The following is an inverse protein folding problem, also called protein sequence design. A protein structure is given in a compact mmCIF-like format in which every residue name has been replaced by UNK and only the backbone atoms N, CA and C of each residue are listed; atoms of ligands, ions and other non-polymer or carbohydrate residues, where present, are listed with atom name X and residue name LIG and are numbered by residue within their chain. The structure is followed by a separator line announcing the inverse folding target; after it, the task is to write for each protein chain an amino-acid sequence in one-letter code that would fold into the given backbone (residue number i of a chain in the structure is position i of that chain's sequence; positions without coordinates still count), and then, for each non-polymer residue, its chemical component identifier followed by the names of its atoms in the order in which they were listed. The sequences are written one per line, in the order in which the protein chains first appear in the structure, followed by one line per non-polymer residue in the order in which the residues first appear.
data_IF_321814869069
#
_entry.id   IF_321814869069
#
_cell.length_a   1.000
_cell.length_b   1.000
_cell.length_c   1.000
_cell.angle_alpha   90.00
_cell.angle_beta   90.00
_cell.angle_gamma   90.00
#
_symmetry.space_group_name_H-M   'P 1'
#
loop_
_entity.id
_entity.type
_entity.pdbx_description
1 polymer ?
#
# COMPACT_ATOMS: atom_id res chain seq x y z
N UNK A 1 -15.28 -6.27 13.13
CA UNK A 1 -14.54 -6.79 12.41
C UNK A 1 -14.77 -6.21 11.04
N UNK A 2 -14.05 -6.68 9.75
CA UNK A 2 -14.82 -5.75 8.51
C UNK A 2 -14.04 -3.97 8.50
N UNK A 3 -13.74 -3.37 9.55
CA UNK A 3 -13.31 -2.29 9.01
C UNK A 3 -12.16 -1.70 8.16
N UNK A 4 -11.31 -2.77 7.68
CA UNK A 4 -10.68 -2.31 6.78
C UNK A 4 -11.24 -2.24 5.67
N UNK A 5 -12.54 -2.43 5.01
CA UNK A 5 -13.56 -2.22 3.71
C UNK A 5 -13.67 -0.87 3.81
N UNK A 6 -14.12 0.00 4.69
CA UNK A 6 -14.16 1.59 4.58
C UNK A 6 -12.77 2.44 5.05
N UNK A 7 -11.66 1.37 5.72
CA UNK A 7 -10.70 2.04 5.16
C UNK A 7 -9.90 2.24 3.86
N UNK A 8 -10.19 1.24 3.10
CA UNK A 8 -9.52 1.02 1.47
C UNK A 8 -10.46 1.93 0.82
N UNK A 9 -11.67 1.79 0.83
CA UNK A 9 -12.60 3.05 0.37
C UNK A 9 -11.96 4.29 0.58
N UNK A 10 -11.99 4.48 2.01
CA UNK A 10 -11.30 6.26 2.05
C UNK A 10 -10.25 6.27 1.55
N UNK A 11 -9.09 5.48 1.07
CA UNK A 11 -7.87 5.75 1.04
C UNK A 11 -8.38 5.68 -0.83
N UNK A 12 -9.04 5.05 -1.39
CA UNK A 12 -9.24 5.19 -3.12
C UNK A 12 -10.19 6.46 -3.21
N UNK A 13 -10.93 6.86 -2.26
CA UNK A 13 -12.02 8.03 -2.53
C UNK A 13 -11.26 9.14 -2.21
N UNK A 14 -10.32 9.41 -1.20
CA UNK A 14 -9.13 10.27 -0.47
C UNK A 14 -8.17 10.55 -1.40
N UNK A 15 -7.44 9.69 -2.67
CA UNK A 15 -6.79 9.62 -3.82
C UNK A 15 -7.82 10.16 -5.10
N UNK A 16 -8.51 9.49 -5.14
CA UNK A 16 -9.30 10.36 -6.65
C UNK A 16 -9.77 11.92 -6.10
N UNK A 17 -9.93 12.15 -5.17
CA UNK A 17 -10.16 13.30 -5.06
C UNK A 17 -9.27 14.52 -5.33
N UNK A 18 -8.10 14.05 -4.35
CA UNK A 18 -6.79 14.77 -4.93
C UNK A 18 -6.48 14.87 -6.70
N UNK A 19 -6.75 13.46 -6.51
CA UNK A 19 -5.88 13.73 -8.45
C UNK A 19 -6.98 14.41 -9.42
N UNK A 20 -8.15 14.71 -9.13
CA UNK A 20 -9.60 15.44 -9.15
C UNK A 20 -9.32 16.97 -9.03
N UNK A 21 -8.93 17.47 -8.07
CA UNK A 21 -8.64 18.71 -7.25
C UNK A 21 -7.71 19.17 -8.28
N UNK A 22 -6.38 18.43 -8.20
CA UNK A 22 -4.96 18.93 -8.61
C UNK A 22 -5.41 18.81 -10.32
N UNK A 23 -5.84 18.23 -10.76
CA UNK A 23 -6.48 18.52 -12.89
C UNK A 23 -6.81 19.94 -12.71
N UNK A 24 -8.05 20.26 -11.84
CA UNK A 24 -9.30 21.57 -11.86
C UNK A 24 -8.39 22.42 -11.46
N UNK A 25 -7.21 22.62 -10.84
CA UNK A 25 -6.80 23.72 -10.27
C UNK A 25 -5.47 24.01 -11.25
N UNK A 26 -5.20 23.58 -12.17
CA UNK A 26 -4.40 23.16 -12.83
C UNK A 26 -3.02 22.67 -12.41
N UNK A 27 -3.00 21.99 -11.29
CA UNK A 27 -1.96 21.52 -10.85
C UNK A 27 -0.96 20.26 -11.16
N UNK A 28 0.22 20.00 -10.66
CA UNK A 28 0.88 19.50 -11.25
C UNK A 28 1.41 18.23 -10.37
N UNK A 29 0.37 17.95 -9.82
CA UNK A 29 1.42 16.73 -8.88
C UNK A 29 1.60 15.52 -9.45
N UNK A 30 0.98 14.80 -10.74
CA UNK A 30 0.94 14.11 -11.35
C UNK A 30 2.70 14.66 -12.36
N UNK A 31 2.39 16.01 -12.95
CA UNK A 31 3.54 16.27 -13.92
C UNK A 31 4.50 17.33 -13.16
N UNK A 32 4.80 17.55 -12.14
CA UNK A 32 5.34 18.34 -11.02
C UNK A 32 6.96 19.06 -11.75
N UNK A 33 6.51 20.43 -11.77
CA UNK A 33 7.32 21.16 -12.43
C UNK A 33 9.03 20.68 -12.98
N UNK A 34 9.05 21.03 -14.28
CA UNK A 34 10.76 20.75 -14.60
C UNK A 34 10.87 19.28 -14.56
N UNK A 35 10.44 18.44 -14.05
CA UNK A 35 10.16 16.97 -14.46
C UNK A 35 9.28 16.26 -14.54
N UNK A 36 9.06 15.94 -16.24
CA UNK A 36 8.02 15.14 -16.76
C UNK A 36 8.02 13.87 -15.62
N UNK A 37 6.94 13.59 -14.96
CA UNK A 37 6.84 12.46 -14.43
C UNK A 37 6.99 11.17 -15.62
N UNK A 38 7.81 10.91 -15.80
CA UNK A 38 8.29 9.42 -16.56
C UNK A 38 6.92 8.72 -16.41
N UNK A 39 6.53 7.86 -17.51
CA UNK A 39 5.37 7.13 -17.81
C UNK A 39 5.86 6.06 -16.79
N UNK A 40 7.04 5.58 -15.99
CA UNK A 40 7.37 4.74 -15.30
C UNK A 40 6.97 5.02 -14.12
N UNK A 41 6.80 6.53 -13.42
CA UNK A 41 6.41 6.83 -12.28
C UNK A 41 4.87 6.64 -12.13
N UNK A 42 4.18 6.93 -13.27
CA UNK A 42 2.68 6.60 -13.19
C UNK A 42 2.51 4.98 -12.98
N UNK A 43 3.17 4.10 -13.52
CA UNK A 43 3.16 2.75 -13.77
C UNK A 43 3.05 2.47 -12.00
N UNK A 44 4.62 3.45 -11.02
CA UNK A 44 4.54 3.01 -9.86
C UNK A 44 3.46 3.06 -8.52
N UNK A 45 2.96 3.91 -9.15
CA UNK A 45 1.65 4.78 -8.46
C UNK A 45 0.61 4.00 -8.86
N UNK A 46 0.32 3.98 -9.79
CA UNK A 46 -1.19 3.57 -9.92
C UNK A 46 -1.08 1.95 -9.84
N UNK A 47 -0.24 1.12 -10.18
CA UNK A 47 0.13 -0.61 -9.90
C UNK A 47 0.32 -0.79 -8.42
N UNK A 48 1.23 -0.01 -7.80
CA UNK A 48 1.02 -0.02 -6.06
C UNK A 48 -0.53 0.53 -5.86
N UNK A 49 -0.93 1.23 -6.11
CA UNK A 49 -2.39 1.67 -5.30
C UNK A 49 -3.79 0.29 -5.75
N UNK A 50 -3.02 -0.28 -7.20
CA UNK A 50 -4.22 -1.44 -7.44
C UNK A 50 -3.39 -3.00 -6.66
N UNK A 51 -2.13 -3.21 -6.52
CA UNK A 51 -1.34 -4.14 -5.58
C UNK A 51 -2.03 -3.76 -4.27
N UNK A 52 -2.60 -2.66 -3.68
CA UNK A 52 -2.75 -2.33 -1.76
C UNK A 52 -4.28 -2.88 -2.00
N UNK A 53 -5.52 -2.26 -3.02
CA UNK A 53 -6.83 -2.59 -3.34
C UNK A 53 -6.74 -4.27 -3.33
N UNK A 54 -5.89 -4.89 -4.03
CA UNK A 54 -6.24 -6.54 -4.35
C UNK A 54 -5.47 -7.31 -3.20
N UNK A 55 -4.43 -6.75 -2.03
CA UNK A 55 -3.77 -7.37 -1.07
C UNK A 55 -5.52 -7.06 -0.29
N UNK A 56 -5.93 -5.54 -0.08
CA UNK A 56 -7.28 -5.47 0.60
C UNK A 56 -8.26 -6.29 0.14
N UNK A 57 -8.55 -6.58 -0.44
CA UNK A 57 -10.08 -7.87 -1.78
C UNK A 57 -9.67 -9.20 -0.44
N UNK A 58 -8.03 -9.53 -0.56
CA UNK A 58 -7.93 -11.06 0.03
C UNK A 58 -8.29 -10.75 1.22
N UNK A 59 -7.82 -9.96 1.97
CA UNK A 59 -8.02 -9.37 3.38
C UNK A 59 -9.75 -9.47 3.74
N UNK A 60 -10.48 -8.62 3.09
CA UNK A 60 -11.73 -8.78 2.76
C UNK A 60 -12.36 -10.28 2.79
N UNK A 61 -12.20 -10.88 1.88
CA UNK A 61 -12.57 -12.14 1.31
C UNK A 61 -12.39 -13.25 2.71
N UNK A 62 -11.08 -13.10 2.98
CA UNK A 62 -10.73 -14.06 4.31
C UNK A 62 -11.60 -13.95 5.53
N UNK A 63 -11.87 -12.13 5.74
CA UNK A 63 -12.99 -11.94 6.71
C UNK A 63 -14.87 -12.16 6.84
N UNK A 64 -14.73 -11.91 5.31
CA UNK A 64 -15.91 -12.25 4.59
C UNK A 64 -16.38 -13.76 5.22
N UNK A 65 -15.38 -14.60 4.77
CA UNK A 65 -15.88 -16.20 4.67
C UNK A 65 -15.91 -16.80 6.34
N UNK A 66 -14.92 -15.58 7.15
CA UNK A 66 -15.46 -16.22 8.53
C UNK A 66 -17.10 -15.86 9.07
N UNK A 67 -17.04 -14.57 8.66
CA UNK A 67 -18.14 -14.00 9.52
C UNK A 67 -19.62 -14.85 8.54
N UNK A 68 -18.95 -15.41 7.31
CA UNK A 68 -20.65 -15.97 6.43
C UNK A 68 -20.80 -17.31 6.97
N UNK A 69 -19.59 -18.35 7.44
CA UNK A 69 -19.75 -19.28 7.44
C UNK A 69 -19.85 -19.69 9.19
N UNK A 70 -20.00 -18.42 10.09
CA UNK A 70 -20.00 -17.94 11.28
C UNK A 70 -19.00 -19.28 12.03
N UNK A 71 -17.83 -19.29 11.58
CA UNK A 71 -16.53 -20.59 12.03
C UNK A 71 -15.32 -19.36 12.10
N UNK A 72 -14.10 -19.41 12.69
CA UNK A 72 -12.87 -18.89 12.93
C UNK A 72 -12.00 -18.98 11.72
N UNK A 73 -12.42 -19.90 10.66
CA UNK A 73 -11.68 -20.54 10.10
C UNK A 73 -11.95 -19.67 8.63
N UNK A 74 -11.17 -18.58 8.22
CA UNK A 74 -11.22 -18.12 6.71
C UNK A 74 -10.37 -18.63 5.67
N UNK A 75 -10.01 -17.79 4.28
CA UNK A 75 -9.16 -19.02 3.39
C UNK A 75 -8.00 -19.76 4.02
N UNK A 76 -7.92 -20.52 3.28
CA UNK A 76 -6.79 -21.85 3.50
C UNK A 76 -5.46 -21.28 3.54
N UNK A 77 -4.38 -21.45 4.41
CA UNK A 77 -3.00 -20.85 4.19
C UNK A 77 -2.38 -20.90 2.95
N UNK A 78 -2.63 -22.06 1.72
CA UNK A 78 -2.07 -22.20 0.50
C UNK A 78 -3.67 -21.00 -0.04
N UNK A 79 -4.18 -21.18 -0.03
CA UNK A 79 -5.35 -20.00 -0.85
C UNK A 79 -4.70 -18.81 -0.86
N UNK A 80 -4.83 -18.13 0.72
CA UNK A 80 -4.47 -16.78 0.67
C UNK A 80 -2.88 -16.44 0.23
N UNK A 81 -1.75 -17.88 0.73
CA UNK A 81 -0.58 -17.40 -0.03
C UNK A 81 -0.25 -17.30 -1.16
N UNK A 82 -1.33 -18.05 -1.84
CA UNK A 82 -1.29 -18.34 -3.36
C UNK A 82 -1.51 -16.92 -4.21
N UNK A 83 -3.09 -16.21 -3.67
CA UNK A 83 -3.41 -14.88 -3.89
C UNK A 83 -2.72 -14.11 -4.18
N UNK A 84 -1.87 -13.79 -2.62
CA UNK A 84 -1.26 -12.78 -2.29
C UNK A 84 0.24 -12.91 -3.33
N UNK A 85 0.84 -14.18 -3.79
CA UNK A 85 2.06 -14.35 -4.88
C UNK A 85 1.52 -13.83 -5.77
N UNK A 86 -0.16 -14.02 -6.75
CA UNK A 86 -0.22 -13.47 -7.81
C UNK A 86 -0.16 -12.31 -7.81
N UNK A 87 -0.57 -11.66 -6.77
CA UNK A 87 -0.81 -10.34 -6.69
C UNK A 87 0.85 -9.74 -6.81
N UNK A 88 1.68 -10.04 -6.00
CA UNK A 88 3.01 -9.76 -5.91
C UNK A 88 3.42 -9.29 -7.26
N UNK A 89 3.31 -11.11 -8.05
CA UNK A 89 4.18 -11.19 -9.83
C UNK A 89 3.04 -10.12 -10.64
N UNK A 90 1.83 -9.73 -10.73
CA UNK A 90 1.61 -8.69 -11.49
C UNK A 90 1.63 -7.61 -10.96
N UNK A 91 1.91 -6.83 -9.67
CA UNK A 91 2.72 -5.65 -10.00
C UNK A 91 4.55 -6.16 -10.09
N UNK A 92 5.14 -6.90 -9.99
CA UNK A 92 6.14 -6.88 -10.38
C UNK A 92 6.24 -7.04 -11.58
N UNK A 93 5.57 -7.99 -11.94
CA UNK A 93 5.66 -7.33 -13.88
C UNK A 93 5.42 -6.11 -14.45
N UNK A 94 4.53 -5.54 -13.62
CA UNK A 94 4.29 -3.92 -14.59
C UNK A 94 5.52 -3.44 -13.79
N UNK A 95 6.09 -3.46 -12.55
CA UNK A 95 7.41 -2.62 -12.87
C UNK A 95 8.21 -2.82 -13.63
N UNK A 96 9.12 -4.31 -13.66
CA UNK A 96 9.49 -4.94 -15.11
C UNK A 96 9.74 -4.44 -15.72
N UNK A 97 8.05 -4.46 -16.51
CA UNK A 97 7.83 -4.34 -18.34
C UNK A 97 7.93 -2.26 -18.18
N UNK A 98 7.95 -1.62 -17.12
CA UNK A 98 8.24 -0.49 -17.24
C UNK A 98 9.59 0.27 -16.90
N UNK A 99 10.80 -0.85 -16.76
CA UNK A 99 11.99 -0.54 -16.63
C UNK A 99 12.76 -0.63 -15.00
N UNK A 100 11.92 -0.87 -14.12
CA UNK A 100 12.14 -0.43 -12.68
C UNK A 100 12.26 -1.60 -12.00
N UNK A 101 13.48 -2.06 -12.59
CA UNK A 101 14.64 -3.20 -11.85
C UNK A 101 15.23 -2.85 -11.01
N UNK A 102 15.52 -1.40 -10.60
CA UNK A 102 16.82 -0.76 -10.05
C UNK A 102 16.62 -0.87 -8.53
N UNK A 103 17.63 -1.21 -8.04
CA UNK A 103 17.61 -0.69 -6.73
C UNK A 103 18.59 0.30 -6.19
N UNK A 104 18.50 1.36 -5.52
CA UNK A 104 19.60 1.95 -4.75
C UNK A 104 20.00 1.43 -3.01
N UNK A 105 21.26 0.89 -3.41
CA UNK A 105 22.00 0.75 -2.23
C UNK A 105 22.91 1.76 -1.72
N UNK A 106 22.97 1.95 -0.62
CA UNK A 106 23.93 2.98 0.08
C UNK A 106 25.54 2.79 -0.22
N UNK A 107 25.89 3.69 -0.19
CA UNK A 107 27.45 3.11 -0.47
C UNK A 107 27.65 2.42 -1.93
N UNK A 108 26.56 2.17 -2.67
CA UNK A 108 26.98 1.44 -3.57
C UNK A 108 26.34 1.61 -5.01
N UNK A 109 25.28 2.64 -5.16
CA UNK A 109 24.63 3.29 -6.21
C UNK A 109 23.54 2.68 -6.31
N UNK A 110 23.20 2.93 -7.87
CA UNK A 110 22.20 2.03 -8.32
C UNK A 110 22.21 0.48 -8.96
N UNK A 111 22.03 -0.02 -8.74
CA UNK A 111 22.39 -1.67 -9.15
C UNK A 111 21.61 -2.18 -9.93
N UNK A 112 21.06 -2.81 -10.52
CA UNK A 112 20.38 -3.71 -11.47
C UNK A 112 19.62 -4.76 -11.04
N UNK A 113 18.86 -5.08 -10.41
CA UNK A 113 18.57 -6.57 -9.93
C UNK A 113 18.83 -7.66 -10.52
N UNK A 114 17.53 -7.66 -12.18
CA UNK A 114 17.94 -8.14 -12.75
C UNK A 114 17.08 -9.49 -12.15
N UNK A 115 17.59 -10.84 -12.31
CA UNK A 115 16.60 -11.92 -11.83
C UNK A 115 16.38 -11.57 -10.55
N UNK A 116 17.49 -11.18 -9.59
CA UNK A 116 17.54 -11.16 -8.19
C UNK A 116 16.20 -10.17 -7.80
N UNK A 117 15.54 -9.30 -8.76
CA UNK A 117 14.28 -8.16 -9.02
C UNK A 117 13.04 -9.05 -8.42
N UNK A 118 12.90 -10.63 -8.63
CA UNK A 118 11.75 -11.50 -8.55
C UNK A 118 11.86 -11.78 -7.26
N UNK A 119 12.63 -12.31 -6.69
CA UNK A 119 12.93 -13.06 -5.58
C UNK A 119 12.76 -12.53 -4.72
N UNK A 120 13.71 -10.83 -4.84
CA UNK A 120 13.81 -10.42 -3.83
C UNK A 120 12.55 -9.24 -3.26
N UNK A 121 11.85 -8.63 -4.40
CA UNK A 121 10.71 -7.96 -4.53
C UNK A 121 9.56 -9.06 -3.78
N UNK A 122 9.50 -10.62 -3.98
CA UNK A 122 8.56 -11.36 -3.44
C UNK A 122 8.62 -11.36 -2.17
N UNK A 123 10.13 -11.50 -1.54
CA UNK A 123 10.29 -11.54 -0.08
C UNK A 123 9.51 -10.17 0.57
N UNK A 124 9.97 -9.09 0.26
CA UNK A 124 10.11 -7.69 0.83
C UNK A 124 8.52 -8.11 1.04
N UNK A 125 7.96 -7.99 -0.44
CA UNK A 125 6.09 -7.44 -0.06
C UNK A 125 5.59 -8.89 1.00
N UNK A 126 6.02 -10.41 0.23
CA UNK A 126 5.47 -10.95 1.77
C UNK A 126 5.97 -10.64 2.88
N UNK A 127 6.75 -10.54 3.39
CA UNK A 127 7.32 -10.37 4.61
C UNK A 127 6.57 -9.27 5.10
N UNK A 128 6.51 -7.98 4.56
CA UNK A 128 6.01 -6.35 5.05
C UNK A 128 4.37 -7.33 5.27
N UNK A 129 3.55 -7.58 4.17
CA UNK A 129 2.28 -7.81 4.37
C UNK A 129 2.13 -8.28 5.41
N UNK A 130 2.53 -9.86 5.79
CA UNK A 130 2.60 -10.54 6.52
C UNK A 130 3.06 -9.63 8.03
N UNK A 131 3.85 -9.46 8.16
CA UNK A 131 4.35 -8.35 9.33
C UNK A 131 3.08 -7.16 9.87
N UNK A 132 2.82 -6.82 9.25
CA UNK A 132 1.70 -5.81 9.09
C UNK A 132 0.05 -6.21 9.59
N UNK A 133 -0.08 -7.49 8.82
CA UNK A 133 -0.95 -8.67 9.40
C UNK A 133 -0.92 -8.60 11.17
N UNK A 134 0.48 -9.03 11.11
CA UNK A 134 0.61 -9.63 12.85
C UNK A 134 0.69 -8.38 13.68
N UNK A 135 1.21 -7.24 13.45
CA UNK A 135 0.83 -6.07 13.88
C UNK A 135 -0.21 -5.59 14.19
N UNK A 136 -1.13 -6.20 13.61
CA UNK A 136 -3.14 -5.78 13.53
C UNK A 136 -3.49 -6.04 14.67
N UNK A 137 -3.12 -6.80 15.23
CA UNK A 137 -3.75 -7.91 16.87
C UNK A 137 -3.61 -6.79 17.93
N UNK A 138 -3.32 -5.92 17.88
CA UNK A 138 -3.59 -4.63 19.31
C UNK A 138 -4.33 -3.43 18.55
N UNK A 139 -5.09 -3.31 20.26
CA UNK A 139 -5.97 -2.46 19.71
C UNK A 139 -4.80 -0.89 19.34
N UNK A 140 -4.72 -0.03 18.41
CA UNK A 140 -4.47 0.86 17.61
C UNK A 140 -3.13 1.10 17.06
N UNK A 141 -2.33 -0.41 17.94
CA UNK A 141 -0.58 -0.73 16.89
C UNK A 141 -0.53 -0.65 15.43
N UNK A 142 -1.19 -0.81 15.06
CA UNK A 142 -1.05 -1.54 13.37
C UNK A 142 -1.32 0.16 12.80
N UNK A 143 -1.91 0.85 13.22
CA UNK A 143 -2.77 2.34 12.80
C UNK A 143 -1.46 3.35 13.47
N UNK A 144 -1.19 3.35 14.64
CA UNK A 144 0.15 4.47 15.39
C UNK A 144 1.21 4.00 14.45
N UNK A 145 1.89 2.80 14.13
CA UNK A 145 2.98 2.46 13.78
C UNK A 145 3.08 2.78 11.85
N UNK A 146 1.64 2.07 11.49
CA UNK A 146 1.53 2.81 10.03
C UNK A 146 1.90 4.83 9.35
N UNK A 147 1.18 5.41 10.56
CA UNK A 147 0.90 6.96 11.10
C UNK A 147 2.41 7.52 10.59
N UNK A 148 3.18 6.92 11.98
CA UNK A 148 4.59 7.23 11.86
C UNK A 148 5.33 6.64 10.51
N UNK A 149 5.07 5.85 9.95
CA UNK A 149 5.65 5.13 8.77
C UNK A 149 5.48 6.04 7.47
N UNK A 150 4.12 6.39 7.16
CA UNK A 150 3.70 7.52 6.23
C UNK A 150 4.04 8.52 6.28
N UNK A 151 4.39 8.93 7.35
CA UNK A 151 4.86 10.52 7.96
C UNK A 151 6.15 10.52 6.96
N UNK A 152 7.18 9.30 7.78
CA UNK A 152 8.17 9.26 7.18
C UNK A 152 8.67 8.82 5.56
N UNK A 153 7.48 8.36 5.21
CA UNK A 153 7.56 8.36 3.86
C UNK A 153 7.04 9.74 2.99
N UNK A 154 6.19 10.21 3.62
CA UNK A 154 5.85 12.02 2.91
C UNK A 154 7.19 12.57 3.43
N UNK A 155 8.05 12.74 4.44
CA UNK A 155 9.20 13.26 4.32
C UNK A 155 10.17 12.67 2.92
N UNK A 156 10.32 11.94 3.38
CA UNK A 156 11.61 10.89 2.45
C UNK A 156 11.20 11.80 0.71
N UNK A 157 9.77 11.25 0.55
CA UNK A 157 9.18 11.67 -1.04
C UNK A 157 9.33 13.02 -1.37
N UNK A 158 9.22 13.83 -0.32
CA UNK A 158 8.82 15.48 -0.64
C UNK A 158 10.64 16.22 -1.07
N UNK A 159 11.64 15.29 0.13
CA UNK A 159 13.36 15.56 -0.01
C UNK A 159 13.41 15.38 -1.80
N UNK A 160 13.17 13.64 -1.98
CA UNK A 160 13.44 13.18 -3.45
C UNK A 160 12.64 14.30 -4.69
N UNK A 161 11.36 14.54 -4.19
CA UNK A 161 10.73 15.82 -5.33
C UNK A 161 9.61 14.53 -5.76
N UNK A 162 9.16 13.32 -4.89
CA UNK A 162 8.01 12.24 -5.70
C UNK A 162 6.84 12.56 -4.84
N UNK A 163 6.36 13.74 -5.22
CA UNK A 163 5.11 13.92 -4.98
C UNK A 163 4.01 12.75 -5.57
N UNK A 164 3.90 12.00 -5.88
CA UNK A 164 2.74 10.46 -6.28
C UNK A 164 3.19 9.97 -5.10
N UNK A 165 4.64 9.21 -4.41
CA UNK A 165 4.57 8.73 -3.33
C UNK A 165 4.11 9.89 -1.89
N UNK A 166 4.29 11.06 -2.10
CA UNK A 166 3.88 11.53 -0.79
C UNK A 166 2.02 11.70 -0.86
N UNK A 167 1.66 11.59 -1.67
CA UNK A 167 0.13 11.66 -2.20
C UNK A 167 -0.41 10.24 -1.52
N UNK A 168 0.10 9.04 -1.99
CA UNK A 168 -0.41 7.88 -1.71
C UNK A 168 0.28 7.58 0.03
N UNK A 169 1.27 8.11 0.18
CA UNK A 169 1.15 8.17 1.69
C UNK A 169 0.64 9.31 2.54
N UNK A 170 0.09 9.91 2.55
CA UNK A 170 -0.67 11.33 2.50
C UNK A 170 -2.30 10.59 2.38
N UNK A 171 -2.69 9.65 2.03
CA UNK A 171 -4.02 9.45 1.78
C UNK A 171 -4.16 8.12 2.72
N UNK A 172 -2.63 7.49 2.51
CA UNK A 172 -2.26 6.28 3.94
C UNK A 172 -2.38 6.93 5.55
N UNK A 173 -1.89 7.99 5.42
CA UNK A 173 -1.80 8.47 6.94
C UNK A 173 -3.22 9.01 6.76
N UNK A 174 -3.71 9.34 6.40
CA UNK A 174 -5.49 10.26 6.73
C UNK A 174 -6.10 8.91 7.08
N UNK A 175 -6.16 8.14 6.38
CA UNK A 175 -7.14 6.58 6.66
C UNK A 175 -6.53 5.82 8.26
N UNK A 176 -4.90 6.00 8.26
CA UNK A 176 -5.32 5.48 9.15
C UNK A 176 -5.23 6.36 10.80
N UNK A 177 -4.91 7.69 10.91
CA UNK A 177 -5.28 8.55 12.06
C UNK A 177 -7.03 8.36 11.76
N UNK A 178 -7.97 8.64 11.08
CA UNK A 178 -9.37 8.30 10.88
C UNK A 178 -9.62 7.10 11.55
N UNK A 179 -8.93 6.17 11.27
CA UNK A 179 -9.33 4.97 11.48
C UNK A 179 -8.72 4.67 13.22
N UNK A 180 -7.84 5.28 13.93
CA UNK A 180 -7.33 5.52 14.97
C UNK A 180 -8.27 5.89 15.78
N UNK A 181 -9.18 6.72 15.69
CA UNK A 181 -10.08 7.45 16.34
C UNK A 181 -11.13 6.28 16.92
N UNK A 182 -11.17 5.18 16.64
CA UNK A 182 -12.21 4.06 16.75
C UNK A 182 -11.55 2.52 16.83
N UNK A 183 -9.58 2.93 16.71
CA UNK A 183 -9.26 1.20 16.78
C UNK A 183 -8.40 1.97 18.54
N UNK A 184 -8.32 2.83 18.84
CA UNK A 184 -7.77 3.43 20.63
C UNK A 184 -8.45 2.66 21.50
N UNK A 185 -7.53 2.40 22.14
CA UNK A 185 -7.66 1.70 23.13
C UNK A 185 -9.09 2.13 24.27
N UNK A 186 -9.81 1.57 24.79
CA UNK A 186 -10.28 0.07 24.32
C UNK A 186 -11.15 0.14 23.07
N UNK A 187 -10.22 -0.51 21.89
CA UNK A 187 -10.86 -0.69 20.20
C UNK A 187 -12.63 -1.06 20.23
N UNK A 188 -12.89 -0.17 19.26
CA UNK A 188 -14.41 -0.35 19.36
C UNK A 188 -14.68 -1.06 17.68
N UNK A 189 -13.43 -0.56 16.76
CA UNK A 189 -13.77 -1.38 15.59
C UNK A 189 -12.52 -2.04 15.28
N UNK A 190 -12.01 -3.23 14.75
CA UNK A 190 -10.84 -3.71 14.13
C UNK A 190 -10.58 -3.95 13.07
N UNK A 191 -9.58 -3.83 12.38
CA UNK A 191 -9.35 -3.74 10.72
C UNK A 191 -10.39 -4.97 10.43
N UNK A 192 -9.48 -6.01 10.73
CA UNK A 192 -9.88 -7.83 10.49
C UNK A 192 -8.52 -8.17 9.83
#
# INVERSE_FOLDING_TARGET
VMGGLMFIISIIVSFAVVLITDKLLGGHILTSGSVVIGDDMKVKIFAGLLMAVAFGLIGFADDYIKVAKKRNLGLTIAQKTGAQILVMLAYLAALYMSGNTYMFIPFVGNVDLKFFFWIFGIAVIYLTVNAVNFTDGVDGLCASVTSVAAISFIAAALIRGFFGVSLLAGCLLGGCLGYLIWNWYPGKVMMG
#
